data_IF_564097864111
#
_entry.id   IF_564097864111
#
_cell.length_a   1.000
_cell.length_b   1.000
_cell.length_c   1.000
_cell.angle_alpha   90.00
_cell.angle_beta   90.00
_cell.angle_gamma   90.00
#
_symmetry.space_group_name_H-M   'P 1'
#
loop_
_entity.id
_entity.type
_entity.pdbx_description
1 polymer ?
#
# COMPACT_ATOMS: atom_id res chain seq x y z
N UNK A 1 30.56 32.63 3.02
CA UNK A 1 29.15 32.64 2.39
C UNK A 1 29.11 32.12 1.03
N UNK A 2 29.92 32.69 -0.05
CA UNK A 2 29.59 31.56 -1.47
C UNK A 2 29.74 30.23 -1.26
N UNK A 3 30.32 29.51 -0.56
CA UNK A 3 30.77 27.81 -0.27
C UNK A 3 28.97 27.68 0.35
N UNK A 4 28.87 28.05 1.42
CA UNK A 4 27.36 27.51 2.55
C UNK A 4 26.44 28.11 1.22
N UNK A 5 26.26 28.93 0.89
CA UNK A 5 25.21 29.10 -0.22
C UNK A 5 24.79 28.19 -1.29
N UNK A 6 26.52 27.26 -2.26
CA UNK A 6 26.73 26.47 -2.75
C UNK A 6 26.53 25.40 -2.34
N UNK A 7 26.69 24.73 -1.16
CA UNK A 7 26.12 23.84 -0.12
C UNK A 7 24.77 23.69 -0.18
N UNK A 8 24.01 24.68 0.28
CA UNK A 8 22.88 24.78 0.65
C UNK A 8 21.43 24.37 -0.68
N UNK A 9 21.97 25.35 -2.01
CA UNK A 9 21.84 25.07 -3.33
C UNK A 9 21.72 23.37 -3.91
N UNK A 10 22.94 22.90 -3.54
CA UNK A 10 23.44 21.51 -3.63
C UNK A 10 22.43 20.84 -2.96
N UNK A 11 22.03 20.90 -1.64
CA UNK A 11 21.73 19.92 -1.06
C UNK A 11 19.66 20.67 -0.86
N UNK A 12 19.49 21.42 -1.55
CA UNK A 12 17.85 21.45 -1.93
C UNK A 12 17.78 20.95 -3.66
N UNK A 13 18.71 21.11 -4.44
CA UNK A 13 18.64 20.52 -5.88
C UNK A 13 18.52 18.85 -5.38
N UNK A 14 19.13 18.10 -4.34
CA UNK A 14 19.16 16.65 -4.07
C UNK A 14 18.07 16.14 -3.32
N UNK A 15 17.36 16.83 -2.70
CA UNK A 15 16.32 16.94 -2.16
C UNK A 15 15.28 16.84 -3.02
N UNK A 16 15.17 17.86 -4.57
CA UNK A 16 14.23 17.61 -5.37
C UNK A 16 14.49 16.27 -6.07
N UNK A 17 15.63 16.19 -5.97
CA UNK A 17 16.42 14.67 -7.37
C UNK A 17 15.67 13.21 -6.38
N UNK A 18 15.59 13.54 -4.64
CA UNK A 18 15.67 12.31 -3.77
C UNK A 18 14.15 11.62 -3.74
N UNK A 19 13.17 12.01 -4.57
CA UNK A 19 11.73 11.90 -4.87
C UNK A 19 11.81 10.45 -6.11
N UNK A 20 12.61 10.10 -6.32
CA UNK A 20 12.83 9.38 -7.77
C UNK A 20 11.68 8.14 -7.52
N UNK A 21 11.44 7.20 -6.51
CA UNK A 21 9.94 6.60 -6.90
C UNK A 21 8.93 7.97 -6.91
N UNK A 22 8.40 8.83 -6.59
CA UNK A 22 7.78 10.10 -6.84
C UNK A 22 7.30 10.05 -8.68
N UNK A 23 8.87 10.80 -9.00
CA UNK A 23 8.60 11.19 -10.16
C UNK A 23 8.29 10.20 -10.91
N UNK A 24 9.25 8.70 -11.20
CA UNK A 24 9.06 7.67 -12.06
C UNK A 24 7.30 7.11 -11.93
N UNK A 25 7.01 7.08 -10.57
CA UNK A 25 6.12 6.43 -10.62
C UNK A 25 4.68 7.20 -9.19
N UNK A 26 4.06 8.48 -10.30
CA UNK A 26 3.49 9.02 -9.63
C UNK A 26 2.11 8.61 -8.91
N UNK A 27 1.65 7.78 -9.67
CA UNK A 27 0.37 7.22 -9.42
C UNK A 27 0.53 6.07 -7.97
N UNK A 28 1.77 5.87 -7.21
CA UNK A 28 1.79 4.91 -6.10
C UNK A 28 1.80 6.11 -4.68
N UNK A 29 1.80 7.26 -5.03
CA UNK A 29 1.23 8.12 -3.80
C UNK A 29 0.19 7.90 -2.78
N UNK A 30 0.47 8.14 -1.88
CA UNK A 30 0.16 7.38 -0.52
C UNK A 30 -0.50 5.89 -0.23
N UNK A 31 0.14 5.09 -1.32
CA UNK A 31 0.51 4.22 -0.05
C UNK A 31 1.12 3.78 0.74
N UNK A 32 0.34 3.25 1.82
CA UNK A 32 0.92 2.92 3.21
C UNK A 32 1.70 1.69 3.82
N UNK A 33 1.57 0.96 2.75
CA UNK A 33 1.89 -0.33 2.60
C UNK A 33 1.52 -1.22 1.87
N UNK A 34 2.58 -2.06 1.64
CA UNK A 34 2.67 -3.09 0.25
C UNK A 34 3.82 -3.82 0.26
N UNK A 35 3.94 -4.61 -0.84
CA UNK A 35 5.50 -5.28 -1.19
C UNK A 35 5.91 -4.04 -1.63
N UNK A 36 7.36 -4.25 -1.43
CA UNK A 36 8.52 -2.80 -1.72
C UNK A 36 8.67 -3.40 -3.01
N UNK A 37 8.86 -2.20 -3.69
CA UNK A 37 9.36 -2.26 -5.31
C UNK A 37 10.96 -2.72 -5.15
N UNK A 38 11.76 -3.71 -5.71
CA UNK A 38 12.66 -3.85 -5.72
C UNK A 38 13.55 -2.49 -6.47
N UNK A 39 13.19 -2.17 -7.64
CA UNK A 39 14.05 -1.02 -8.26
C UNK A 39 14.03 0.11 -7.79
N UNK A 40 13.14 0.85 -6.94
CA UNK A 40 13.13 1.64 -6.18
C UNK A 40 13.99 1.39 -5.39
N UNK A 41 13.78 0.43 -4.47
CA UNK A 41 14.75 0.31 -3.34
C UNK A 41 16.27 0.26 -3.23
N UNK A 42 16.62 -0.44 -4.51
CA UNK A 42 18.00 -0.70 -5.47
C UNK A 42 18.72 0.92 -5.57
N UNK A 43 17.68 1.31 -6.05
CA UNK A 43 17.53 3.38 -6.76
C UNK A 43 18.23 3.50 -5.32
N UNK A 44 17.69 3.86 -4.21
CA UNK A 44 17.88 4.00 -3.12
C UNK A 44 19.19 3.69 -2.13
N UNK A 45 19.36 2.77 -2.24
CA UNK A 45 20.35 1.98 -1.53
C UNK A 45 21.28 2.23 -2.57
N UNK A 46 21.57 2.42 -3.88
CA UNK A 46 22.86 2.74 -4.48
C UNK A 46 23.10 4.36 -4.46
N UNK A 47 22.16 5.31 -4.21
CA UNK A 47 21.93 6.84 -3.13
C UNK A 47 22.91 6.41 -2.17
N UNK A 48 22.47 5.54 -0.85
CA UNK A 48 22.88 4.63 0.12
C UNK A 48 24.65 5.32 0.00
N UNK A 49 25.11 3.92 -0.80
CA UNK A 49 26.24 3.66 -0.96
C UNK A 49 27.23 4.89 -1.16
N UNK A 50 26.51 5.98 -2.45
CA UNK A 50 27.33 6.90 -2.71
C UNK A 50 27.67 7.86 -1.86
N UNK A 51 26.51 8.10 -1.30
CA UNK A 51 26.03 8.98 -0.65
C UNK A 51 24.71 9.17 0.47
N UNK A 52 25.60 8.66 1.62
CA UNK A 52 24.75 8.43 2.80
C UNK A 52 23.51 9.74 3.73
N UNK A 53 24.05 10.43 3.09
CA UNK A 53 22.87 11.74 4.09
C UNK A 53 22.02 11.86 2.54
N UNK A 54 22.16 12.17 1.40
CA UNK A 54 21.05 11.95 0.39
C UNK A 54 20.45 10.53 0.00
N UNK A 55 20.57 9.84 0.36
CA UNK A 55 20.25 8.37 0.09
C UNK A 55 19.62 7.90 1.08
N UNK A 56 19.57 8.55 2.32
CA UNK A 56 18.55 8.01 3.57
C UNK A 56 18.08 8.93 3.24
N UNK A 57 17.29 10.22 3.05
CA UNK A 57 16.36 10.92 2.76
C UNK A 57 15.39 10.81 1.27
N UNK A 58 16.52 10.22 0.33
CA UNK A 58 15.59 9.58 -0.77
C UNK A 58 14.45 8.40 -0.49
N UNK A 59 15.53 7.03 0.58
CA UNK A 59 14.91 5.93 1.26
C UNK A 59 13.43 6.58 1.84
N UNK A 60 13.75 7.45 3.04
CA UNK A 60 13.04 8.34 3.35
C UNK A 60 11.53 8.93 3.16
N UNK A 61 12.27 9.18 2.16
CA UNK A 61 10.94 10.27 1.02
C UNK A 61 9.89 9.05 0.47
N UNK A 62 10.64 8.59 -0.24
CA UNK A 62 9.75 6.94 -0.97
C UNK A 62 8.88 6.45 0.19
N UNK A 63 9.59 6.00 1.27
CA UNK A 63 8.62 5.77 2.35
C UNK A 63 7.72 6.47 2.61
N UNK A 64 7.60 7.44 3.09
CA UNK A 64 6.46 8.45 3.36
C UNK A 64 5.48 8.54 2.33
N UNK A 65 5.98 9.36 1.22
CA UNK A 65 5.18 9.07 -0.25
C UNK A 65 4.32 7.86 -0.59
N UNK A 66 4.68 6.43 -0.31
CA UNK A 66 4.56 5.29 -0.53
C UNK A 66 4.96 4.82 -1.89
N UNK A 67 5.54 5.77 -2.20
CA UNK A 67 6.23 5.09 -4.19
C UNK A 67 7.11 4.15 -3.87
N UNK A 68 7.59 3.58 -2.71
CA UNK A 68 8.70 2.67 -2.26
C UNK A 68 8.09 1.24 -2.47
N UNK A 69 6.82 1.81 -2.67
CA UNK A 69 5.77 0.36 -2.86
C UNK A 69 5.38 -0.24 -4.09
N UNK A 70 5.26 -1.68 -4.43
CA UNK A 70 4.10 -1.63 -5.85
C UNK A 70 2.76 -1.44 -5.71
N UNK A 71 2.44 -1.04 -6.86
CA UNK A 71 0.91 -1.05 -7.33
C UNK A 71 -0.20 -1.81 -7.27
N UNK A 72 -1.06 -1.91 -6.46
CA UNK A 72 -1.98 -3.01 -5.64
C UNK A 72 -1.48 -3.52 -4.66
N UNK A 73 -0.53 -2.64 -4.04
CA UNK A 73 -0.57 -3.08 -2.04
C UNK A 73 -1.83 -3.37 -1.53
N UNK A 74 -2.27 -4.01 -1.55
CA UNK A 74 -3.98 -4.27 -1.14
C UNK A 74 -3.83 -3.58 0.16
N UNK A 75 -5.13 -2.96 0.64
CA UNK A 75 -5.76 -2.23 1.52
C UNK A 75 -5.40 -3.44 2.51
N UNK A 76 -4.65 -3.58 3.16
CA UNK A 76 -4.61 -4.96 4.28
C UNK A 76 -5.91 -4.57 5.40
N UNK A 77 -6.53 -5.47 5.93
CA UNK A 77 -7.57 -4.79 6.77
C UNK A 77 -6.90 -4.62 8.32
N UNK A 78 -6.95 -3.24 8.38
CA UNK A 78 -6.21 -2.64 9.58
C UNK A 78 -6.39 -3.71 10.73
N UNK A 79 -6.99 -4.63 10.87
CA UNK A 79 -7.66 -5.10 12.50
C UNK A 79 -8.68 -4.83 12.69
N UNK A 80 -9.23 -3.59 12.03
CA UNK A 80 -10.92 -3.15 12.65
C UNK A 80 -11.57 -3.99 12.00
N UNK A 81 -12.15 -4.82 12.41
CA UNK A 81 -13.55 -5.85 11.86
C UNK A 81 -14.60 -4.79 11.24
N UNK A 82 -14.52 -5.21 9.97
CA UNK A 82 -15.35 -4.73 8.46
C UNK A 82 -16.49 -4.33 8.93
N UNK A 83 -17.58 -3.47 8.39
CA UNK A 83 -18.46 -3.65 8.58
C UNK A 83 -19.53 -4.81 8.38
N UNK A 84 -20.23 -5.37 9.14
CA UNK A 84 -20.79 -6.12 9.45
C UNK A 84 -22.27 -6.51 8.60
N UNK A 85 -22.54 -6.69 7.59
CA UNK A 85 -23.73 -7.00 6.80
C UNK A 85 -24.64 -7.89 7.01
N UNK A 86 -25.66 -8.20 7.63
CA UNK A 86 -26.97 -8.91 8.11
C UNK A 86 -27.74 -9.17 6.76
N UNK A 87 -27.54 -10.67 6.08
CA UNK A 87 -28.59 -10.53 4.83
C UNK A 87 -29.64 -11.21 5.52
N UNK A 88 -30.71 -11.17 4.83
CA UNK A 88 -32.04 -11.66 4.98
C UNK A 88 -31.92 -13.16 4.85
N UNK A 89 -32.55 -14.48 5.36
CA UNK A 89 -31.98 -15.68 4.71
C UNK A 89 -32.41 -15.96 3.83
N UNK A 90 -33.72 -15.19 2.87
CA UNK A 90 -33.82 -15.33 0.76
C UNK A 90 -32.96 -15.05 0.27
N UNK A 91 -31.62 -14.35 1.04
CA UNK A 91 -30.52 -13.95 0.12
C UNK A 91 -29.69 -14.15 0.25
N UNK A 92 -29.35 -15.13 1.15
CA UNK A 92 -27.93 -16.03 1.30
C UNK A 92 -27.87 -16.91 0.23
N UNK A 93 -27.97 -16.27 -1.12
CA UNK A 93 -27.21 -16.94 -2.50
C UNK A 93 -25.97 -16.04 -3.01
N UNK A 94 -25.21 -16.56 -3.34
CA UNK A 94 -24.09 -16.04 -4.20
C UNK A 94 -24.46 -14.75 -4.83
N UNK A 95 -25.31 -15.06 -5.20
CA UNK A 95 -25.73 -13.64 -5.89
C UNK A 95 -25.93 -12.21 -5.06
N UNK A 96 -26.72 -12.89 -4.42
CA UNK A 96 -27.08 -11.60 -3.17
C UNK A 96 -26.10 -11.27 -2.10
N UNK A 97 -25.12 -12.24 -1.98
CA UNK A 97 -23.71 -11.99 -1.29
C UNK A 97 -22.87 -10.98 -1.90
N UNK A 98 -22.86 -11.30 -3.39
CA UNK A 98 -22.41 -10.56 -4.51
C UNK A 98 -23.18 -9.19 -4.25
N UNK A 99 -23.92 -8.86 -4.61
CA UNK A 99 -24.59 -7.91 -4.51
C UNK A 99 -24.12 -6.90 -2.89
N UNK A 100 -24.54 -7.85 -1.81
CA UNK A 100 -24.37 -6.66 -0.90
C UNK A 100 -22.94 -6.37 -0.32
N UNK A 101 -22.26 -7.42 -0.91
CA UNK A 101 -20.84 -6.77 -0.58
C UNK A 101 -20.38 -5.80 -1.37
N UNK A 102 -20.98 -5.86 -3.20
CA UNK A 102 -20.40 -4.57 -4.16
C UNK A 102 -21.37 -3.23 -3.38
N UNK A 103 -22.70 -3.82 -2.92
CA UNK A 103 -23.03 -2.24 -2.05
C UNK A 103 -22.23 -1.84 -1.31
N UNK A 104 -21.81 -2.47 -0.77
CA UNK A 104 -20.89 -1.83 1.04
C UNK A 104 -19.70 -1.26 0.56
N UNK A 105 -19.10 -1.76 -0.72
CA UNK A 105 -17.85 -1.75 -0.79
C UNK A 105 -17.36 -0.78 -1.88
N UNK A 106 -19.09 -0.37 -2.45
CA UNK A 106 -18.42 0.49 -3.95
C UNK A 106 -17.52 -0.37 -4.73
N UNK A 107 -16.88 -1.85 -4.73
CA UNK A 107 -16.10 -2.55 -5.68
C UNK A 107 -17.09 -3.18 -6.24
N UNK A 108 -16.85 -3.46 -7.39
CA UNK A 108 -17.41 -4.66 -8.65
C UNK A 108 -17.11 -5.98 -7.96
N UNK A 109 -17.49 -6.94 -7.04
CA UNK A 109 -16.93 -8.20 -6.47
C UNK A 109 -17.66 -9.40 -7.53
N UNK A 110 -17.02 -10.07 -8.20
CA UNK A 110 -17.43 -11.68 -8.79
C UNK A 110 -16.59 -11.90 -7.97
N UNK A 111 -17.47 -13.12 -7.05
CA UNK A 111 -17.34 -14.29 -6.60
C UNK A 111 -16.75 -15.41 -7.24
N UNK A 112 -16.64 -15.69 -8.32
CA UNK A 112 -16.08 -16.47 -8.79
C UNK A 112 -14.64 -16.44 -9.35
N UNK A 113 -14.47 -15.31 -9.14
CA UNK A 113 -12.93 -14.70 -9.71
C UNK A 113 -11.99 -15.44 -8.64
N UNK A 114 -11.06 -16.31 -9.04
CA UNK A 114 -9.96 -16.51 -8.42
C UNK A 114 -9.36 -16.14 -7.15
N UNK A 115 -9.23 -14.98 -7.77
CA UNK A 115 -8.95 -13.92 -6.56
C UNK A 115 -9.89 -13.78 -5.08
N UNK A 116 -10.56 -14.47 -5.17
CA UNK A 116 -12.18 -14.02 -4.45
C UNK A 116 -11.93 -15.34 -2.94
N UNK A 117 -11.85 -15.28 -1.63
CA UNK A 117 -12.05 -16.44 -0.92
C UNK A 117 -12.90 -16.00 0.35
N UNK A 118 -13.49 -17.22 0.30
CA UNK A 118 -14.74 -17.39 1.03
C UNK A 118 -14.41 -18.34 2.40
N UNK A 119 -14.25 -17.36 3.78
CA UNK A 119 -13.89 -17.87 4.70
C UNK A 119 -15.01 -18.21 5.52
N UNK A 120 -15.52 -19.26 6.02
CA UNK A 120 -16.48 -19.15 7.02
C UNK A 120 -16.17 -19.13 8.51
N UNK A 121 -16.67 -18.13 9.07
CA UNK A 121 -15.96 -17.76 9.99
C UNK A 121 -16.76 -17.86 11.83
N UNK A 122 -16.67 -18.79 12.14
CA UNK A 122 -17.50 -19.30 13.34
C UNK A 122 -17.54 -18.64 14.73
N UNK A 123 -16.15 -18.19 14.81
CA UNK A 123 -15.99 -16.91 15.86
C UNK A 123 -15.03 -15.98 16.03
N UNK A 124 -15.12 -14.66 16.50
CA UNK A 124 -14.13 -13.68 16.63
C UNK A 124 -12.59 -14.35 16.67
N UNK A 125 -12.23 -15.32 16.98
CA UNK A 125 -10.82 -15.30 16.86
C UNK A 125 -10.17 -16.16 15.28
N UNK A 126 -11.26 -17.25 14.96
CA UNK A 126 -11.33 -17.49 13.91
C UNK A 126 -11.60 -16.23 12.84
N UNK A 127 -12.17 -15.40 12.65
CA UNK A 127 -12.04 -14.38 11.77
C UNK A 127 -10.29 -13.63 12.43
N UNK A 128 -9.72 -13.39 12.87
CA UNK A 128 -8.44 -13.17 13.42
C UNK A 128 -7.55 -13.86 12.83
N UNK A 129 -7.66 -15.19 12.97
CA UNK A 129 -6.45 -15.94 12.19
C UNK A 129 -6.70 -15.84 10.65
N UNK A 130 -8.21 -15.72 10.30
CA UNK A 130 -8.10 -15.85 9.02
C UNK A 130 -7.70 -14.17 8.27
N UNK A 131 -7.95 -13.49 8.99
CA UNK A 131 -7.45 -12.19 8.65
C UNK A 131 -5.82 -11.83 8.60
N UNK A 132 -5.31 -12.99 9.45
CA UNK A 132 -3.63 -12.97 9.59
C UNK A 132 -3.18 -13.78 8.83
N UNK A 133 -3.57 -15.04 8.30
CA UNK A 133 -3.87 -15.82 7.43
C UNK A 133 -3.66 -14.87 5.97
N UNK A 134 -4.63 -13.87 5.85
CA UNK A 134 -4.53 -12.86 4.39
C UNK A 134 -3.64 -11.98 4.54
N UNK A 135 -2.32 -12.02 5.53
CA UNK A 135 -1.30 -10.99 5.77
C UNK A 135 -0.17 -11.26 4.47
#
# INVERSE_FOLDING_TARGET
MKRAVAILALVVLVLQSAACGLLIYPERKGQKSGQIDPGVAILDAAGLIVFLVPGLVAFGVDFVTGCIYLPGGGKRADGTVPATIVLPPDQLDAAGIGHAVSAATGQAVDLGDPRVEAIAVVDPAALQQALAAAR
#
